data_IF_641607218733
#
_entry.id   IF_641607218733
#
_cell.length_a   1.000
_cell.length_b   1.000
_cell.length_c   1.000
_cell.angle_alpha   90.00
_cell.angle_beta   90.00
_cell.angle_gamma   90.00
#
_symmetry.space_group_name_H-M   'P 1'
#
loop_
_entity.id
_entity.type
_entity.pdbx_description
1 polymer ?
#
# COMPACT_ATOMS: atom_id res chain seq x y z
N UNK A 1 -32.56 -9.90 -4.87
CA UNK A 1 -32.28 -8.88 -3.91
C UNK A 1 -33.25 -7.91 -3.70
N UNK A 2 -33.61 -7.78 -3.12
CA UNK A 2 -34.99 -6.90 -2.78
C UNK A 2 -34.38 -5.32 -2.74
N UNK A 3 -35.14 -4.51 -3.75
CA UNK A 3 -35.03 -3.27 -3.42
C UNK A 3 -34.89 -1.98 -1.77
N UNK A 4 -35.71 -2.75 -1.12
CA UNK A 4 -36.07 -2.30 0.06
C UNK A 4 -34.58 -2.66 0.89
N UNK A 5 -33.84 -3.97 0.95
CA UNK A 5 -32.77 -4.30 1.25
C UNK A 5 -31.38 -3.01 0.86
N UNK A 6 -31.42 -2.98 -0.29
CA UNK A 6 -30.73 -1.88 -0.62
C UNK A 6 -30.67 -0.65 -0.04
N UNK A 7 -32.00 0.04 0.18
CA UNK A 7 -32.34 1.32 0.17
C UNK A 7 -31.53 1.29 2.03
N UNK A 8 -32.24 -0.05 2.85
CA UNK A 8 -32.24 0.36 4.02
C UNK A 8 -30.12 0.09 4.61
N UNK A 9 -29.41 -0.47 3.24
CA UNK A 9 -28.13 -0.06 3.66
C UNK A 9 -27.74 0.92 2.76
N UNK A 10 -27.80 1.79 2.28
CA UNK A 10 -27.47 2.92 1.81
C UNK A 10 -28.36 4.55 2.38
N UNK A 11 -27.67 3.89 3.71
CA UNK A 11 -27.73 5.08 4.74
C UNK A 11 -26.77 5.82 4.72
N UNK A 12 -26.60 7.33 4.92
CA UNK A 12 -25.89 8.62 5.08
C UNK A 12 -24.80 8.42 5.67
N UNK A 13 -24.87 7.24 7.12
CA UNK A 13 -24.10 6.53 8.28
C UNK A 13 -23.05 5.80 6.94
N UNK A 14 -23.82 4.90 6.25
CA UNK A 14 -22.77 4.21 5.67
C UNK A 14 -22.26 4.62 4.60
N UNK A 15 -22.52 6.21 3.91
CA UNK A 15 -21.80 6.76 2.72
C UNK A 15 -20.93 7.25 3.28
N UNK A 16 -21.16 8.12 4.70
CA UNK A 16 -19.80 8.87 5.30
C UNK A 16 -18.91 7.94 5.84
N UNK A 17 -19.26 6.41 6.19
CA UNK A 17 -18.11 5.36 6.11
C UNK A 17 -17.05 5.40 4.91
N UNK A 18 -17.48 5.35 3.95
CA UNK A 18 -17.40 5.19 2.67
C UNK A 18 -16.48 6.29 2.86
N UNK A 19 -16.69 7.25 2.04
CA UNK A 19 -16.44 8.72 2.67
C UNK A 19 -14.90 8.82 3.61
N UNK A 20 -15.03 8.38 4.97
CA UNK A 20 -14.07 8.14 5.80
C UNK A 20 -13.09 7.34 5.61
N UNK A 21 -13.68 5.79 4.71
CA UNK A 21 -12.50 4.98 4.54
C UNK A 21 -12.00 5.67 2.82
N UNK A 22 -12.36 6.05 2.62
CA UNK A 22 -11.84 6.59 0.95
C UNK A 22 -10.25 7.62 1.70
N UNK A 23 -10.98 8.35 2.40
CA UNK A 23 -9.43 9.51 3.00
C UNK A 23 -8.75 8.49 3.68
N UNK A 24 -8.97 8.37 4.87
CA UNK A 24 -7.74 7.06 5.06
C UNK A 24 -6.94 6.34 4.48
N UNK A 25 -7.81 5.50 3.57
CA UNK A 25 -7.08 5.03 2.47
C UNK A 25 -6.40 5.55 1.69
N UNK A 26 -6.98 6.99 0.96
CA UNK A 26 -6.33 7.33 0.62
C UNK A 26 -4.87 8.48 0.94
N UNK A 27 -4.72 8.47 2.17
CA UNK A 27 -4.12 9.17 3.26
C UNK A 27 -2.83 9.06 3.47
N UNK A 28 -3.16 7.25 3.48
CA UNK A 28 -2.50 6.27 4.15
C UNK A 28 -1.56 6.32 2.49
N UNK A 29 -2.36 5.53 1.39
CA UNK A 29 -1.46 5.35 0.56
C UNK A 29 -0.71 6.32 -0.64
N UNK A 30 -0.41 7.66 -0.15
CA UNK A 30 0.13 8.97 -0.30
C UNK A 30 1.34 8.71 -0.13
N UNK A 31 2.11 8.29 0.91
CA UNK A 31 3.40 8.07 1.84
C UNK A 31 3.84 7.45 0.59
N UNK A 32 3.26 5.69 0.21
CA UNK A 32 4.06 5.12 -0.13
C UNK A 32 3.95 5.48 -1.38
N UNK A 33 3.29 6.13 -2.39
CA UNK A 33 3.24 6.73 -3.73
C UNK A 33 4.43 7.82 -3.94
N UNK A 34 4.57 8.30 -2.81
CA UNK A 34 5.92 9.34 -2.72
C UNK A 34 6.95 8.77 -2.39
N UNK A 35 7.09 7.46 -0.96
CA UNK A 35 8.30 6.74 -1.60
C UNK A 35 8.65 5.89 -2.83
N UNK A 36 7.77 5.09 -3.69
CA UNK A 36 8.36 5.44 -5.06
C UNK A 36 8.88 6.08 -6.18
N UNK A 37 8.35 7.14 -5.74
CA UNK A 37 8.54 8.25 -6.67
C UNK A 37 9.98 8.81 -6.19
N UNK A 38 10.08 8.50 -4.78
CA UNK A 38 11.78 9.14 -3.90
C UNK A 38 12.94 8.30 -4.86
N UNK A 39 12.32 7.34 -4.77
CA UNK A 39 13.13 5.71 -4.97
C UNK A 39 13.53 5.86 -6.36
N UNK A 40 12.28 5.64 -7.22
CA UNK A 40 12.50 6.04 -9.05
C UNK A 40 13.49 7.03 -9.51
N UNK A 41 13.01 8.30 -8.60
CA UNK A 41 13.57 9.41 -9.26
C UNK A 41 15.02 9.96 -8.59
N UNK A 42 15.64 8.88 -7.60
CA UNK A 42 16.80 8.71 -7.12
C UNK A 42 18.06 7.98 -7.72
N UNK A 43 17.70 6.86 -8.87
CA UNK A 43 17.74 5.97 -8.81
C UNK A 43 18.32 5.27 -9.94
N UNK A 44 17.11 5.82 -11.12
CA UNK A 44 16.83 6.08 -12.28
C UNK A 44 17.38 7.11 -12.77
N UNK A 45 18.61 6.78 -13.73
CA UNK A 45 19.23 8.07 -14.96
C UNK A 45 18.48 8.26 -15.88
N UNK A 46 17.61 7.34 -16.37
CA UNK A 46 16.95 7.51 -17.95
C UNK A 46 15.14 8.16 -17.71
N UNK A 47 14.96 9.32 -18.41
CA UNK A 47 13.69 9.19 -17.98
C UNK A 47 12.41 8.69 -18.30
N UNK A 48 12.73 8.01 -19.52
CA UNK A 48 11.97 6.60 -20.02
C UNK A 48 11.58 5.34 -18.82
N UNK A 49 12.75 4.97 -18.74
CA UNK A 49 13.03 4.23 -17.68
C UNK A 49 12.24 4.51 -16.35
N UNK A 50 12.46 5.82 -15.84
CA UNK A 50 11.87 6.27 -14.89
C UNK A 50 10.57 6.22 -14.84
N UNK A 51 9.89 6.21 -15.92
CA UNK A 51 8.30 6.49 -16.20
C UNK A 51 7.46 5.30 -16.42
N UNK A 52 8.69 3.97 -17.11
CA UNK A 52 8.28 2.73 -17.36
C UNK A 52 7.57 2.42 -15.80
N UNK A 53 9.00 2.20 -15.05
CA UNK A 53 9.01 1.63 -13.59
C UNK A 53 8.13 2.27 -12.73
N UNK A 54 7.46 3.71 -12.53
CA UNK A 54 6.46 4.25 -11.91
C UNK A 54 5.04 3.45 -12.88
N UNK A 55 5.01 3.51 -13.87
CA UNK A 55 3.60 2.91 -14.85
C UNK A 55 3.33 1.85 -13.93
N UNK A 56 4.30 1.01 -14.03
CA UNK A 56 4.54 -0.47 -13.99
C UNK A 56 4.71 -1.23 -12.51
N UNK A 57 4.88 0.00 -11.47
CA UNK A 57 4.76 -0.12 -9.61
C UNK A 57 3.73 0.39 -9.50
N UNK A 58 3.40 1.04 -10.23
CA UNK A 58 1.52 1.61 -9.81
C UNK A 58 0.83 0.73 -10.08
N UNK A 59 0.92 0.20 -11.49
CA UNK A 59 0.04 -1.14 -11.57
C UNK A 59 -0.27 -2.34 -10.83
N UNK A 60 1.00 -2.28 -10.83
CA UNK A 60 1.36 -3.93 -9.50
C UNK A 60 1.02 -3.13 -8.13
N UNK A 61 1.04 -2.69 -7.63
CA UNK A 61 0.41 -2.06 -6.30
C UNK A 61 -1.08 -1.98 -6.09
N UNK A 62 -1.42 -1.73 -7.38
CA UNK A 62 -3.35 -1.25 -7.33
C UNK A 62 -3.86 -2.74 -7.73
N UNK A 63 -3.01 -3.96 -8.20
CA UNK A 63 -3.57 -5.32 -8.75
C UNK A 63 -3.79 -6.20 -6.70
N UNK A 64 -2.50 -5.50 -6.62
CA UNK A 64 -2.12 -6.48 -5.29
C UNK A 64 -2.74 -5.66 -3.86
N UNK A 65 -3.13 -4.49 -3.85
CA UNK A 65 -3.60 -3.78 -2.94
C UNK A 65 -5.30 -4.48 -2.75
N UNK A 66 -5.77 -3.92 -4.31
CA UNK A 66 -7.40 -4.75 -4.55
C UNK A 66 -7.58 -6.26 -3.82
N UNK A 67 -6.27 -6.85 -4.27
CA UNK A 67 -6.23 -8.26 -4.12
C UNK A 67 -6.18 -8.84 -2.23
N UNK A 68 -5.40 -7.73 -1.75
CA UNK A 68 -5.43 -7.75 -0.08
C UNK A 68 -6.71 -6.97 0.42
N UNK A 69 -7.77 -6.19 0.05
CA UNK A 69 -8.60 -5.67 0.55
C UNK A 69 -9.46 -6.93 0.38
N UNK A 70 -9.72 -7.66 -0.77
CA UNK A 70 -10.65 -9.15 -0.57
C UNK A 70 -10.22 -9.83 0.24
N UNK A 71 -9.00 -10.15 0.35
CA UNK A 71 -8.39 -11.30 1.46
C UNK A 71 -9.03 -10.72 2.57
N UNK A 72 -8.80 -9.66 2.80
CA UNK A 72 -8.97 -8.90 4.24
C UNK A 72 -10.08 -8.80 4.46
N UNK A 73 -10.94 -8.41 4.16
CA UNK A 73 -12.45 -8.54 3.81
C UNK A 73 -12.82 -10.20 4.46
N UNK A 74 -12.67 -10.64 3.46
CA UNK A 74 -12.34 -12.56 3.47
C UNK A 74 -12.33 -12.90 5.15
N UNK A 75 -11.15 -12.54 5.13
CA UNK A 75 -10.46 -13.07 6.41
C UNK A 75 -11.13 -12.71 8.05
N UNK A 76 -11.57 -11.34 7.27
CA UNK A 76 -13.05 -10.82 8.82
C UNK A 76 -14.29 -11.65 9.15
N UNK A 77 -15.04 -12.08 8.40
CA UNK A 77 -15.80 -13.03 8.40
C UNK A 77 -15.53 -13.79 9.86
N UNK A 78 -14.63 -13.64 10.38
CA UNK A 78 -13.92 -14.19 11.49
C UNK A 78 -13.82 -13.51 12.39
N UNK A 79 -14.68 -13.45 13.80
CA UNK A 79 -14.35 -12.38 14.90
C UNK A 79 -12.96 -13.06 15.63
N UNK A 80 -12.41 -14.03 16.00
CA UNK A 80 -10.92 -13.74 16.13
C UNK A 80 -9.66 -13.16 15.51
N UNK A 81 -10.16 -13.25 14.36
CA UNK A 81 -9.06 -12.89 13.35
C UNK A 81 -8.66 -10.75 13.45
N UNK A 82 -10.24 -10.06 13.78
CA UNK A 82 -10.36 -8.86 14.43
C UNK A 82 -9.47 -8.67 15.64
N UNK A 83 -9.29 -9.56 16.74
CA UNK A 83 -8.53 -9.34 17.61
C UNK A 83 -6.99 -9.51 17.59
N UNK A 84 -7.09 -10.88 16.81
CA UNK A 84 -5.65 -11.10 16.18
C UNK A 84 -4.72 -9.85 15.20
N UNK A 85 -5.37 -8.82 14.60
CA UNK A 85 -5.16 -7.99 13.82
C UNK A 85 -4.90 -6.80 15.11
N UNK A 86 -5.66 -6.49 15.88
CA UNK A 86 -5.52 -5.59 16.12
C UNK A 86 -4.78 -5.69 17.78
N UNK A 87 -4.23 -6.63 18.38
CA UNK A 87 -3.03 -7.31 18.61
C UNK A 87 -1.76 -7.02 18.19
N UNK A 88 -1.49 -7.32 16.98
CA UNK A 88 -0.51 -7.22 16.25
C UNK A 88 -0.06 -5.65 15.76
N UNK A 89 -1.03 -4.80 15.61
CA UNK A 89 -1.12 -3.26 15.86
C UNK A 89 -0.50 -2.78 16.80
N UNK A 90 -1.14 -3.10 18.34
CA UNK A 90 -0.42 -2.95 18.70
C UNK A 90 1.16 -3.65 19.55
N UNK A 91 1.70 -4.99 18.94
CA UNK A 91 2.73 -5.13 19.13
C UNK A 91 3.67 -4.27 17.77
N UNK A 92 3.42 -4.35 17.07
CA UNK A 92 3.94 -3.40 16.12
C UNK A 92 4.82 -2.34 16.41
N UNK A 93 2.87 -1.46 17.22
CA UNK A 93 3.88 -0.16 17.56
C UNK A 93 4.32 0.47 18.99
N UNK A 94 3.88 -1.11 19.50
CA UNK A 94 5.28 -1.07 21.02
C UNK A 94 6.32 -1.54 20.49
N UNK A 95 6.77 -2.28 19.83
CA UNK A 95 8.06 -2.70 19.03
C UNK A 95 8.92 -1.32 18.37
N UNK A 96 8.21 -0.72 17.58
CA UNK A 96 8.35 0.67 16.54
C UNK A 96 8.72 1.74 17.41
N UNK A 97 8.09 2.13 18.73
CA UNK A 97 8.60 3.43 19.44
C UNK A 97 9.62 2.70 20.77
N UNK A 98 9.36 1.43 21.67
CA UNK A 98 10.52 1.27 22.75
C UNK A 98 11.48 0.33 21.76
N UNK A 99 11.19 -0.54 21.28
CA UNK A 99 12.42 -1.50 20.39
C UNK A 99 13.51 -1.18 19.78
N UNK A 100 13.00 -0.50 18.84
CA UNK A 100 13.68 -0.40 17.83
C UNK A 100 14.87 0.77 18.09
N UNK A 101 15.64 0.91 18.77
CA UNK A 101 16.60 1.42 19.32
C UNK A 101 17.46 1.01 18.88
N UNK A 102 17.46 -0.38 18.39
CA UNK A 102 18.78 -1.50 18.40
C UNK A 102 18.66 -2.18 17.21
N UNK A 103 17.57 -2.66 16.56
CA UNK A 103 17.52 -3.80 15.86
C UNK A 103 16.90 -3.52 14.56
N UNK A 104 17.54 -2.30 13.93
CA UNK A 104 17.61 -1.96 12.39
C UNK A 104 18.15 -2.45 11.75
N UNK A 105 18.31 -3.79 11.77
CA UNK A 105 19.37 -5.10 10.66
C UNK A 105 18.85 -5.66 10.17
N UNK A 106 17.76 -6.54 10.81
CA UNK A 106 17.24 -7.75 10.15
C UNK A 106 16.44 -7.79 8.80
N UNK A 107 15.31 -6.65 9.02
CA UNK A 107 14.22 -6.50 7.79
C UNK A 107 15.19 -5.48 6.53
N UNK A 108 16.12 -5.04 7.07
CA UNK A 108 17.08 -3.76 6.55
C UNK A 108 17.63 -5.08 5.67
N UNK A 109 18.24 -6.40 6.46
CA UNK A 109 19.11 -6.87 5.21
C UNK A 109 18.78 -7.77 4.08
N UNK A 110 17.56 -7.95 4.18
CA UNK A 110 16.49 -8.34 2.74
C UNK A 110 16.41 -7.23 2.11
N UNK A 111 16.28 -6.18 2.10
CA UNK A 111 16.10 -4.86 1.81
C UNK A 111 17.38 -4.34 1.39
N UNK A 112 18.47 -4.54 1.89
CA UNK A 112 19.97 -4.07 1.40
C UNK A 112 20.70 -5.54 0.66
N UNK A 113 20.02 -6.45 0.49
CA UNK A 113 20.55 -7.34 -0.76
C UNK A 113 20.20 -7.12 -1.66
N UNK A 114 18.84 -6.36 -2.07
CA UNK A 114 17.93 -5.53 -3.06
C UNK A 114 18.90 -4.49 -3.22
N UNK A 115 18.86 -3.51 -2.34
CA UNK A 115 20.04 -2.57 -2.37
C UNK A 115 20.88 -2.73 -2.82
N UNK A 116 22.17 -4.08 -2.62
CA UNK A 116 23.79 -3.81 -3.08
C UNK A 116 22.93 -4.43 -4.27
N UNK A 117 21.85 -5.06 -4.60
CA UNK A 117 21.45 -5.14 -6.44
C UNK A 117 21.54 -3.64 -7.18
N UNK A 118 20.98 -2.63 -6.10
CA UNK A 118 20.14 -1.25 -6.84
C UNK A 118 21.45 -0.55 -6.91
N UNK A 119 22.68 -0.85 -6.09
CA UNK A 119 24.11 0.38 -5.62
C UNK A 119 24.98 -0.05 -6.37
N UNK A 120 24.83 -1.20 -7.23
CA UNK A 120 26.07 -1.68 -8.05
C UNK A 120 26.01 -0.66 -9.56
N UNK A 121 27.38 0.00 -9.63
CA UNK A 121 27.48 0.61 -11.03
C UNK A 121 27.31 -0.09 -12.32
N UNK A 122 26.38 0.78 -12.73
CA UNK A 122 26.23 -0.20 -14.21
C UNK A 122 27.60 -0.50 -14.72
N UNK A 123 28.45 -1.98 -15.14
CA UNK A 123 29.57 -2.02 -15.59
C UNK A 123 30.00 -1.81 -16.99
N UNK A 124 28.60 -1.27 -17.35
CA UNK A 124 29.10 -0.82 -18.96
C UNK A 124 28.91 0.64 -19.34
N UNK A 125 29.07 1.39 -18.36
CA UNK A 125 27.96 2.51 -19.11
C UNK A 125 26.93 3.01 -19.95
N UNK A 126 26.15 2.09 -20.07
CA UNK A 126 24.95 1.93 -20.35
C UNK A 126 24.12 3.37 -19.78
N UNK A 127 23.48 3.86 -20.41
CA UNK A 127 22.51 4.80 -20.47
C UNK A 127 21.25 4.30 -19.76
N UNK A 128 20.82 2.96 -20.15
CA UNK A 128 19.46 1.87 -19.32
C UNK A 128 19.82 1.51 -17.85
N UNK A 129 18.56 1.41 -16.84
CA UNK A 129 18.89 0.70 -16.20
C UNK A 129 18.80 -0.95 -16.33
N UNK A 130 19.66 -1.66 -15.43
CA UNK A 130 18.77 -3.34 -15.85
C UNK A 130 17.36 -3.30 -15.49
N UNK A 131 16.69 -4.59 -16.00
CA UNK A 131 15.65 -4.68 -15.89
C UNK A 131 15.31 -5.27 -14.16
N UNK A 132 16.61 -5.79 -13.43
CA UNK A 132 16.28 -6.47 -12.15
C UNK A 132 16.67 -5.81 -11.96
N UNK A 133 17.24 -4.15 -11.57
CA UNK A 133 16.65 -3.41 -11.27
C UNK A 133 15.99 -2.27 -10.65
N UNK A 134 14.93 -2.57 -12.18
CA UNK A 134 13.60 -1.72 -12.16
C UNK A 134 12.80 -2.88 -11.37
N UNK A 135 12.79 -3.89 -11.43
CA UNK A 135 12.21 -4.72 -10.49
C UNK A 135 12.60 -4.99 -9.43
N UNK A 136 13.74 -4.60 -8.98
CA UNK A 136 13.84 -4.51 -7.61
C UNK A 136 13.50 -2.79 -6.63
N UNK A 137 13.37 -2.20 -7.38
CA UNK A 137 12.62 -1.13 -7.18
C UNK A 137 11.19 -1.49 -6.86
N UNK A 138 10.16 -1.62 -7.64
CA UNK A 138 9.38 -2.30 -7.77
C UNK A 138 8.72 -3.08 -6.40
N UNK A 139 9.24 -3.88 -6.27
CA UNK A 139 9.03 -4.98 -5.04
C UNK A 139 9.13 -4.68 -4.09
N UNK A 140 10.62 -3.41 -3.61
CA UNK A 140 10.55 -3.09 -2.17
C UNK A 140 9.18 -1.95 -1.98
N UNK A 141 9.13 -1.11 -3.11
CA UNK A 141 7.97 -0.53 -2.58
C UNK A 141 6.50 -1.22 -2.43
N UNK A 142 6.58 -2.05 -3.19
CA UNK A 142 5.10 -2.49 -3.59
C UNK A 142 4.94 -3.79 -1.90
N UNK A 143 6.36 -4.20 -1.31
CA UNK A 143 6.64 -5.01 0.19
C UNK A 143 6.40 -3.63 1.24
N UNK A 144 6.55 -2.12 0.88
CA UNK A 144 5.89 -1.77 1.48
C UNK A 144 4.41 -0.79 1.53
N UNK A 145 4.11 -1.18 0.41
CA UNK A 145 2.63 -0.98 0.53
C UNK A 145 1.92 -1.89 0.76
N UNK A 146 2.83 -3.31 0.54
CA UNK A 146 2.06 -4.63 1.26
C UNK A 146 1.77 -4.69 3.26
N UNK A 147 2.93 -3.57 3.62
CA UNK A 147 3.30 -4.14 4.81
C UNK A 147 1.91 -2.91 5.76
N UNK A 148 2.22 -1.74 4.84
CA UNK A 148 1.30 -0.81 5.18
C UNK A 148 -0.43 -0.50 4.89
N UNK A 149 -0.39 -1.53 4.18
CA UNK A 149 -2.24 -1.96 3.64
C UNK A 149 -2.88 -3.17 4.79
N UNK A 150 -1.79 -4.23 5.49
CA UNK A 150 -2.11 -4.35 6.78
C UNK A 150 -2.86 -3.18 7.42
N UNK A 151 -2.32 -2.43 7.87
CA UNK A 151 -2.40 -1.44 9.21
C UNK A 151 -4.20 -0.50 8.86
N UNK A 152 -3.89 -0.19 6.99
CA UNK A 152 -5.24 -0.10 6.61
C UNK A 152 -6.43 -0.85 6.67
N UNK A 153 -6.32 -2.09 6.63
CA UNK A 153 -7.46 -3.00 6.76
C UNK A 153 -7.41 -2.75 8.47
N UNK A 154 -6.90 -2.82 9.22
CA UNK A 154 -7.29 -3.15 10.65
C UNK A 154 -8.22 -1.87 11.00
N UNK A 155 -7.75 -0.56 10.45
CA UNK A 155 -8.57 0.48 10.57
C UNK A 155 -9.98 0.46 9.92
N UNK A 156 -9.97 -0.53 8.94
CA UNK A 156 -11.22 -0.13 8.18
C UNK A 156 -11.68 -0.66 8.59
N UNK A 157 -11.75 -2.12 9.72
CA UNK A 157 -12.15 -2.90 10.52
C UNK A 157 -13.39 -1.79 11.88
N UNK A 158 -12.41 -1.24 12.13
CA UNK A 158 -12.58 -0.62 13.21
C UNK A 158 -13.68 0.74 13.10
N UNK A 159 -14.21 0.79 12.13
CA UNK A 159 -15.25 1.83 11.39
C UNK A 159 -16.47 0.99 10.93
N UNK A 160 -15.94 0.22 10.13
CA UNK A 160 -17.40 -0.72 9.48
C UNK A 160 -17.66 -2.09 9.75
N UNK A 161 -18.85 -2.80 10.00
CA UNK A 161 -18.12 -4.49 9.87
C UNK A 161 -19.27 -4.67 8.56
N UNK A 162 -19.36 -3.39 8.06
CA UNK A 162 -20.33 -3.93 6.56
C UNK A 162 -19.25 -4.24 5.21
N UNK A 163 -19.50 -4.89 5.15
CA UNK A 163 -18.31 -6.06 3.46
C UNK A 163 -18.43 -4.95 2.66
N UNK A 164 -19.34 -4.61 2.14
CA UNK A 164 -19.80 -3.51 0.54
C UNK A 164 -18.82 -2.35 0.94
N UNK A 165 -19.30 -1.48 2.18
CA UNK A 165 -18.59 -0.18 2.86
C UNK A 165 -16.83 -0.30 2.76
N UNK A 166 -16.72 -1.45 3.40
CA UNK A 166 -15.04 -1.73 3.31
C UNK A 166 -14.36 -1.91 2.01
N UNK A 167 -15.12 -2.36 1.13
CA UNK A 167 -14.69 -2.69 -0.41
C UNK A 167 -14.46 -1.56 -1.32
N UNK A 168 -15.73 -0.95 -0.94
CA UNK A 168 -16.04 0.36 -1.60
C UNK A 168 -14.82 1.84 -1.19
N UNK A 169 -14.94 1.74 -0.18
CA UNK A 169 -14.30 2.96 0.66
C UNK A 169 -12.77 2.61 0.65
N UNK A 170 -12.15 1.39 0.42
CA UNK A 170 -10.87 0.84 0.22
C UNK A 170 -10.33 1.63 -1.33
N UNK A 171 -11.58 0.71 -2.51
CA UNK A 171 -11.22 1.14 -3.91
C UNK A 171 -11.26 2.56 -3.76
N UNK A 172 -12.34 3.37 -3.62
CA UNK A 172 -12.07 4.20 -4.01
C UNK A 172 -11.06 5.21 -3.29
N UNK A 173 -10.52 5.24 -2.30
CA UNK A 173 -9.17 6.14 -1.74
C UNK A 173 -7.82 5.17 -2.53
N UNK A 174 -8.09 3.84 -2.72
CA UNK A 174 -7.13 3.80 -4.04
C UNK A 174 -6.73 4.89 -4.90
N UNK A 175 -8.18 4.72 -5.82
CA UNK A 175 -8.61 5.40 -7.23
C UNK A 175 -8.33 7.29 -6.88
N UNK A 176 -8.67 7.28 -5.48
CA UNK A 176 -8.08 8.76 -5.46
C UNK A 176 -7.01 9.09 -5.34
N UNK A 177 -5.51 8.43 -4.82
CA UNK A 177 -5.00 8.93 -4.47
C UNK A 177 -4.01 7.85 -5.82
N UNK A 178 -4.34 7.38 -6.24
CA UNK A 178 -3.66 6.89 -7.97
C UNK A 178 -3.83 8.14 -8.83
N UNK A 179 -5.29 8.49 -8.83
CA UNK A 179 -5.05 10.74 -9.59
C UNK A 179 -4.42 11.23 -9.08
N UNK A 180 -4.35 11.54 -7.81
CA UNK A 180 -3.75 12.63 -7.33
C UNK A 180 -2.36 12.14 -7.70
N UNK A 181 -1.54 11.15 -7.29
CA UNK A 181 -0.21 10.33 -8.35
C UNK A 181 0.28 11.40 -9.28
N UNK A 182 -0.98 11.38 -10.24
CA UNK A 182 -0.48 11.16 -11.52
C UNK A 182 -0.32 12.90 -11.88
N UNK A 183 -1.13 13.71 -10.64
CA UNK A 183 -0.88 15.38 -10.90
C UNK A 183 0.63 15.44 -10.46
N UNK A 184 1.00 14.96 -9.09
CA UNK A 184 1.92 15.23 -8.21
C UNK A 184 3.66 14.60 -9.34
N UNK A 185 3.73 13.88 -10.26
CA UNK A 185 4.12 13.23 -11.18
C UNK A 185 4.46 14.72 -12.10
N UNK A 186 3.89 15.37 -12.69
CA UNK A 186 3.76 16.08 -13.67
C UNK A 186 4.87 17.28 -13.84
#
# INVERSE_FOLDING_TARGET
MDLSTITSQLTLTNMGMVLQLAILEGLLSFDNALALAALVSGRLSHPEDRKHALLWGIWGAYVIRIGIVFVGVWLMAHEWVKLVAGLYLLWMAVNELWLKKKDGEEEASELHNAEDILNRPDPNGSRRASFKKILGVIVAVEVMDLMFSIDSIAVALAVSDQKWVLITGAIIGILMMRVAAQFFVK
#
